data_IF_451100922071
#
_entry.id   IF_451100922071
#
_cell.length_a   1.000
_cell.length_b   1.000
_cell.length_c   1.000
_cell.angle_alpha   90.00
_cell.angle_beta   90.00
_cell.angle_gamma   90.00
#
_symmetry.space_group_name_H-M   'P 1'
#
loop_
_entity.id
_entity.type
_entity.pdbx_description
1 polymer ?
#
# COMPACT_ATOMS: atom_id res chain seq x y z
N UNK A 1 -18.89 -14.41 -1.83
CA UNK A 1 -17.96 -15.90 -2.16
C UNK A 1 -17.72 -16.93 -1.45
N UNK A 2 -17.94 -17.98 -1.55
CA UNK A 2 -17.29 -18.99 -0.90
C UNK A 2 -15.58 -18.81 -0.73
N UNK A 3 -14.92 -18.89 -1.33
CA UNK A 3 -13.48 -17.96 -1.88
C UNK A 3 -13.02 -16.87 -1.03
N UNK A 4 -13.55 -16.27 -1.01
CA UNK A 4 -13.20 -14.87 -0.13
C UNK A 4 -13.74 -14.87 1.05
N UNK A 5 -13.06 -14.19 2.41
CA UNK A 5 -13.59 -13.82 3.40
C UNK A 5 -13.83 -12.66 3.33
N UNK A 6 -14.57 -11.74 4.20
CA UNK A 6 -14.97 -10.12 3.90
C UNK A 6 -14.42 -10.31 5.97
N UNK A 7 -13.39 -9.39 6.16
CA UNK A 7 -13.32 -8.84 8.23
C UNK A 7 -13.33 -7.49 7.70
N UNK A 8 -14.18 -6.88 8.54
CA UNK A 8 -13.82 -5.67 9.00
C UNK A 8 -12.92 -5.60 10.31
N UNK A 9 -11.83 -4.74 10.13
CA UNK A 9 -10.44 -4.91 11.27
C UNK A 9 -10.45 -3.13 10.76
N UNK A 10 -9.07 -2.69 12.13
CA UNK A 10 -8.60 -1.47 11.78
C UNK A 10 -6.77 -2.20 12.04
N UNK A 11 -6.58 -2.18 10.84
CA UNK A 11 -4.92 -2.28 10.57
C UNK A 11 -4.04 -2.05 11.18
N UNK A 12 -4.20 -1.12 11.65
CA UNK A 12 -3.37 -0.14 12.94
C UNK A 12 -3.15 -0.39 14.33
N UNK A 13 -4.61 -1.79 14.15
CA UNK A 13 -4.33 -2.23 15.47
C UNK A 13 -3.81 -3.66 15.45
N UNK A 14 -3.68 -4.60 16.27
CA UNK A 14 -3.43 -6.07 16.30
C UNK A 14 -4.31 -6.85 14.75
N UNK A 15 -3.51 -7.53 14.19
CA UNK A 15 -4.14 -8.35 13.45
C UNK A 15 -4.31 -9.70 14.06
N UNK A 16 -5.06 -9.96 15.12
CA UNK A 16 -5.82 -11.18 15.77
C UNK A 16 -6.60 -11.64 14.86
N UNK A 17 -7.16 -11.25 13.50
CA UNK A 17 -8.12 -11.70 12.78
C UNK A 17 -7.21 -12.71 12.08
N UNK A 18 -5.43 -12.55 11.76
CA UNK A 18 -5.21 -13.42 10.66
C UNK A 18 -4.35 -14.64 11.57
N UNK A 19 -5.10 -15.98 11.26
CA UNK A 19 -4.81 -16.77 11.99
C UNK A 19 -3.83 -17.91 11.05
N UNK A 20 -3.38 -17.72 10.13
CA UNK A 20 -2.50 -18.33 8.94
C UNK A 20 -1.16 -17.42 8.26
N UNK A 21 -0.44 -17.92 8.32
CA UNK A 21 0.40 -17.22 7.08
C UNK A 21 -0.05 -17.43 5.15
N UNK A 22 0.65 -16.30 4.60
CA UNK A 22 0.02 -16.23 3.18
C UNK A 22 0.75 -15.61 2.20
N UNK A 23 0.96 -16.45 1.17
CA UNK A 23 1.40 -15.92 0.04
C UNK A 23 1.69 -14.62 -0.87
N UNK A 24 0.51 -14.18 -0.36
CA UNK A 24 0.71 -12.55 -1.09
C UNK A 24 -0.50 -11.98 0.09
N UNK A 25 0.28 -10.66 0.15
CA UNK A 25 -0.23 -9.72 0.49
C UNK A 25 -0.78 -8.29 -0.68
N UNK A 26 -1.87 -7.56 -0.33
CA UNK A 26 -2.53 -6.54 -1.03
C UNK A 26 -2.10 -5.32 -0.61
N UNK A 27 -2.03 -4.34 -0.59
CA UNK A 27 -2.02 -2.60 -0.23
C UNK A 27 -2.79 -2.29 -1.69
N UNK A 28 -3.85 -1.97 -1.79
CA UNK A 28 -4.76 -0.80 -3.07
C UNK A 28 -5.40 0.88 -2.59
N UNK A 29 -4.54 1.77 -2.67
CA UNK A 29 -4.62 2.66 -2.46
C UNK A 29 -5.06 2.98 -0.72
N UNK A 30 -4.54 2.32 0.00
CA UNK A 30 -4.82 2.54 1.50
C UNK A 30 -3.77 2.99 1.90
N UNK A 31 -2.50 2.65 2.19
CA UNK A 31 -1.32 3.45 2.67
C UNK A 31 -1.17 4.96 2.35
N UNK A 32 -1.87 5.45 1.53
CA UNK A 32 -1.91 7.11 2.16
C UNK A 32 -3.09 7.51 3.25
N UNK A 33 -3.53 6.45 3.70
CA UNK A 33 -4.19 7.02 4.97
C UNK A 33 -3.45 6.52 6.08
N UNK A 34 -2.27 5.74 6.05
CA UNK A 34 -1.31 5.39 7.14
C UNK A 34 -0.40 6.55 7.49
N UNK A 35 -0.10 7.46 8.76
CA UNK A 35 1.01 8.12 8.83
C UNK A 35 2.19 7.28 8.91
N UNK A 36 1.96 6.55 9.59
CA UNK A 36 3.76 5.65 9.89
C UNK A 36 3.81 4.17 9.24
N UNK A 37 4.22 4.23 7.97
CA UNK A 37 4.57 2.40 7.88
C UNK A 37 4.98 1.40 8.22
N UNK A 38 6.19 1.89 9.07
CA UNK A 38 7.16 0.38 9.91
C UNK A 38 5.82 -0.37 10.39
N UNK A 39 5.19 0.00 11.23
CA UNK A 39 4.29 -1.07 12.28
C UNK A 39 3.53 -1.85 11.42
N UNK A 40 2.91 -1.32 10.45
CA UNK A 40 1.99 -2.11 9.34
C UNK A 40 3.09 -3.09 8.72
N UNK A 41 4.08 -2.66 8.30
CA UNK A 41 5.43 -4.11 7.38
C UNK A 41 5.72 -4.77 8.61
N UNK A 42 5.79 -4.15 9.67
CA UNK A 42 6.31 -5.68 10.52
C UNK A 42 4.99 -6.24 10.97
N UNK A 43 3.97 -6.01 10.95
CA UNK A 43 2.52 -6.63 11.04
C UNK A 43 2.65 -7.54 9.96
N UNK A 44 2.96 -7.11 8.73
CA UNK A 44 2.76 -7.89 7.70
C UNK A 44 4.08 -9.12 6.95
N UNK A 45 5.15 -8.67 7.74
CA UNK A 45 6.33 -9.66 8.42
C UNK A 45 5.34 -10.68 8.81
N UNK A 46 4.86 -10.54 10.01
CA UNK A 46 4.86 -11.86 10.60
C UNK A 46 3.24 -12.74 9.33
N UNK A 47 3.10 -12.40 8.89
CA UNK A 47 1.95 -12.97 8.38
C UNK A 47 2.07 -13.58 6.96
N UNK A 48 3.30 -13.03 6.45
CA UNK A 48 3.35 -13.65 5.04
C UNK A 48 4.51 -14.31 5.13
N UNK A 49 4.65 -15.86 4.46
CA UNK A 49 5.56 -16.34 4.32
C UNK A 49 6.87 -16.53 3.79
N UNK A 50 8.05 -17.37 3.78
CA UNK A 50 9.24 -17.05 3.08
C UNK A 50 9.09 -17.03 1.87
N UNK A 51 9.39 -15.92 1.48
CA UNK A 51 9.35 -16.30 -0.11
C UNK A 51 8.40 -15.58 -0.80
N UNK A 52 7.63 -14.95 -0.04
CA UNK A 52 5.71 -14.16 -0.11
C UNK A 52 5.87 -13.26 -0.56
N UNK A 53 4.91 -12.49 -1.12
CA UNK A 53 5.15 -10.99 -1.63
C UNK A 53 3.78 -10.38 -0.83
N UNK A 54 3.99 -8.92 -0.89
CA UNK A 54 3.37 -8.20 -0.73
C UNK A 54 3.29 -7.11 -1.93
N UNK A 55 2.37 -6.73 -2.79
CA UNK A 55 2.00 -5.88 -3.62
C UNK A 55 1.53 -4.49 -3.17
N UNK A 56 1.79 -3.66 -3.52
CA UNK A 56 1.86 -2.07 -3.54
C UNK A 56 1.05 -1.35 -4.89
N UNK A 57 -0.43 -0.70 -4.48
CA UNK A 57 -0.50 0.32 -5.33
C UNK A 57 -1.36 1.44 -5.07
N UNK A 58 -0.63 2.53 -4.87
CA UNK A 58 -1.16 3.96 -4.63
C UNK A 58 -0.73 4.87 -5.01
N UNK A 59 -1.38 5.84 -5.12
CA UNK A 59 -1.29 7.45 -5.55
C UNK A 59 0.43 7.54 -6.12
N UNK A 60 1.10 8.10 -6.94
CA UNK A 60 1.84 8.21 -7.07
C UNK A 60 2.75 9.27 -6.40
N UNK A 61 3.73 9.37 -5.76
CA UNK A 61 4.04 10.68 -5.15
C UNK A 61 4.36 11.98 -5.90
N UNK A 62 4.50 11.80 -7.06
CA UNK A 62 4.48 12.80 -8.00
C UNK A 62 2.97 13.88 -8.10
N UNK A 63 2.03 12.59 -8.14
CA UNK A 63 0.67 13.20 -7.73
C UNK A 63 0.27 13.64 -6.18
N UNK A 64 0.79 13.28 -5.46
CA UNK A 64 0.84 13.77 -3.95
C UNK A 64 1.40 15.09 -3.65
N UNK A 65 2.63 15.34 -4.13
CA UNK A 65 2.89 16.28 -4.41
C UNK A 65 2.66 17.25 -5.11
N UNK A 66 1.50 17.19 -6.37
CA UNK A 66 0.91 18.29 -6.73
C UNK A 66 -0.47 18.46 -5.91
N UNK A 67 -0.26 18.09 -4.70
CA UNK A 67 -1.80 18.51 -4.56
C UNK A 67 -3.12 17.56 -4.56
N UNK A 68 -3.16 16.49 -5.27
CA UNK A 68 -4.23 15.26 -5.22
C UNK A 68 -3.81 14.63 -3.58
N UNK A 69 -5.49 14.34 -3.60
CA UNK A 69 -5.66 13.99 -2.42
C UNK A 69 -6.95 13.05 -2.37
N UNK A 70 -7.18 11.88 -1.72
CA UNK A 70 -8.30 11.01 -1.64
C UNK A 70 -9.43 12.10 -1.24
N UNK A 71 -10.52 11.88 -2.03
CA UNK A 71 -12.07 12.27 -1.59
C UNK A 71 -13.02 11.63 -2.25
N UNK A 72 -14.37 12.32 -1.63
CA UNK A 72 -15.65 11.40 -1.92
C UNK A 72 -16.97 12.29 -1.71
N UNK A 73 -17.39 12.08 -2.88
CA UNK A 73 -19.23 13.07 -2.70
C UNK A 73 -19.78 12.84 -1.63
N UNK A 74 -20.27 13.58 -0.69
CA UNK A 74 -21.03 13.22 0.16
C UNK A 74 -22.70 14.10 -0.52
N UNK A 75 -23.47 14.25 0.72
CA UNK A 75 -24.69 15.30 1.07
C UNK A 75 -24.69 16.51 1.37
N UNK A 76 -23.52 16.04 2.09
CA UNK A 76 -22.70 17.74 3.13
C UNK A 76 -21.56 18.36 1.65
N UNK A 77 -21.60 17.66 0.99
CA UNK A 77 -20.53 17.83 -0.87
C UNK A 77 -19.45 17.43 -0.67
N UNK A 78 -18.25 17.74 -1.36
CA UNK A 78 -17.27 16.66 -1.63
C UNK A 78 -16.46 16.91 -0.16
N UNK A 79 -16.02 15.14 -0.01
CA UNK A 79 -15.26 15.18 1.11
C UNK A 79 -13.67 15.13 0.96
N UNK A 80 -12.79 15.33 1.85
CA UNK A 80 -11.46 15.38 1.46
C UNK A 80 -10.87 14.34 2.70
N UNK A 81 -10.77 12.88 2.25
CA UNK A 81 -10.05 12.36 3.26
C UNK A 81 -8.52 12.05 3.79
N UNK A 82 -8.26 12.55 4.88
CA UNK A 82 -7.07 12.90 5.46
C UNK A 82 -5.88 11.71 4.93
N UNK A 83 -4.95 12.44 4.08
CA UNK A 83 -3.56 11.71 3.61
C UNK A 83 -2.43 12.13 3.55
N UNK A 84 -1.93 11.05 3.75
CA UNK A 84 0.12 11.20 4.18
C UNK A 84 0.85 10.97 3.19
N UNK A 85 1.89 11.84 2.42
CA UNK A 85 2.53 11.74 1.41
C UNK A 85 3.50 11.23 1.59
N UNK A 86 4.15 9.87 1.41
CA UNK A 86 5.08 9.08 1.53
C UNK A 86 5.58 8.60 0.36
N UNK A 87 7.30 8.95 0.32
CA UNK A 87 7.86 8.70 -0.59
C UNK A 87 8.46 7.85 -0.65
N UNK A 88 8.77 7.59 -2.30
CA UNK A 88 9.55 5.94 -2.54
C UNK A 88 10.19 5.12 -1.77
N UNK A 89 11.38 5.92 -1.40
CA UNK A 89 12.15 6.04 -0.40
C UNK A 89 11.46 5.35 1.13
N UNK A 90 10.38 5.94 1.57
CA UNK A 90 9.78 4.88 2.79
C UNK A 90 9.13 3.99 2.65
N UNK A 91 8.49 3.59 1.21
CA UNK A 91 8.24 2.33 1.29
C UNK A 91 9.48 1.36 1.05
N UNK A 92 10.66 1.77 0.59
CA UNK A 92 11.55 0.92 0.07
C UNK A 92 12.15 0.69 1.16
N UNK A 93 12.78 1.44 2.63
CA UNK A 93 13.37 1.91 3.53
C UNK A 93 12.26 0.85 4.47
N UNK A 94 11.13 1.15 4.23
CA UNK A 94 10.24 0.08 5.43
C UNK A 94 10.30 -1.38 5.14
N UNK A 95 10.42 -1.49 3.92
CA UNK A 95 10.29 -3.29 3.76
C UNK A 95 11.27 -3.69 3.69
N UNK A 96 12.75 -2.88 3.30
CA UNK A 96 14.10 -3.31 4.10
C UNK A 96 14.17 -4.07 5.50
N UNK A 97 13.42 -2.76 6.41
CA UNK A 97 13.78 -3.48 7.97
C UNK A 97 12.98 -4.49 8.23
N UNK A 98 11.71 -4.80 7.61
CA UNK A 98 11.29 -5.91 8.03
C UNK A 98 11.68 -7.16 7.00
N UNK A 99 12.57 -7.06 6.44
CA UNK A 99 13.04 -8.44 5.52
C UNK A 99 12.18 -8.44 4.19
N UNK A 100 12.15 -7.40 3.75
CA UNK A 100 11.47 -7.53 2.33
C UNK A 100 12.51 -6.61 1.27
N UNK A 101 12.48 -7.86 0.05
CA UNK A 101 13.31 -7.15 -1.01
C UNK A 101 12.41 -6.25 -1.97
N UNK A 102 13.17 -5.69 -2.48
CA UNK A 102 12.20 -4.93 -3.72
C UNK A 102 12.14 -6.14 -5.02
N UNK A 103 11.13 -7.08 -5.79
CA UNK A 103 10.84 -7.46 -6.66
C UNK A 103 10.66 -7.10 -8.04
N UNK A 104 9.91 -5.84 -8.10
CA UNK A 104 9.84 -4.97 -8.87
C UNK A 104 8.74 -3.55 -8.58
N UNK A 105 9.30 -2.70 -9.86
CA UNK A 105 8.50 -1.16 -9.71
C UNK A 105 7.66 -0.88 -10.60
N UNK A 106 6.69 -0.44 -10.72
CA UNK A 106 6.17 -0.04 -12.01
C UNK A 106 5.76 1.34 -12.06
N UNK A 107 5.19 1.79 -13.15
CA UNK A 107 4.57 3.27 -12.62
C UNK A 107 3.25 3.21 -13.92
N UNK A 108 2.09 4.05 -13.75
CA UNK A 108 1.37 3.88 -14.43
C UNK A 108 0.63 5.58 -14.85
N UNK A 109 0.58 5.83 -16.15
CA UNK A 109 0.66 7.32 -16.53
C UNK A 109 -0.60 7.27 -17.02
N UNK A 110 -1.09 8.29 -17.28
CA UNK A 110 -2.60 8.35 -17.83
C UNK A 110 -2.54 8.53 -19.32
N UNK A 111 -3.61 7.49 -19.77
CA UNK A 111 -3.84 6.70 -20.88
C UNK A 111 -2.35 6.43 -21.63
N UNK A 112 -1.65 6.56 -20.70
CA UNK A 112 0.04 5.36 -21.45
C UNK A 112 0.56 6.44 -21.93
N UNK A 113 0.50 8.33 -21.23
CA UNK A 113 1.08 8.51 -22.17
C UNK A 113 2.47 9.36 -20.82
N UNK A 114 4.04 8.27 -21.34
CA UNK A 114 4.89 8.30 -20.49
C UNK A 114 5.57 10.10 -20.38
N UNK A 115 4.48 11.05 -21.09
CA UNK A 115 4.74 12.69 -21.12
C UNK A 115 4.28 13.39 -20.05
N UNK A 116 3.73 12.50 -19.57
CA UNK A 116 2.60 13.03 -18.48
C UNK A 116 3.84 12.74 -17.07
N UNK A 117 2.97 13.44 -15.87
CA UNK A 117 3.08 12.74 -14.62
C UNK A 117 2.28 11.26 -14.50
N UNK A 118 3.39 10.24 -13.81
CA UNK A 118 2.61 9.26 -13.39
C UNK A 118 1.83 9.46 -12.47
N UNK A 119 0.99 8.40 -12.48
CA UNK A 119 -0.59 8.54 -11.95
C UNK A 119 -0.16 7.66 -10.61
N UNK A 120 -0.21 5.96 -10.91
CA UNK A 120 -0.08 5.25 -9.91
C UNK A 120 1.28 4.25 -10.17
N UNK A 121 1.64 4.18 -8.71
CA UNK A 121 3.12 3.42 -8.39
C UNK A 121 2.52 2.04 -7.87
N UNK A 122 3.26 1.59 -8.52
CA UNK A 122 3.21 -0.46 -7.94
C UNK A 122 4.41 -0.58 -7.67
N UNK A 123 4.62 -1.11 -6.37
CA UNK A 123 5.93 -2.36 -5.99
C UNK A 123 5.45 -4.04 -5.47
N UNK A 124 6.27 -4.62 -6.07
CA UNK A 124 6.08 -5.55 -5.89
C UNK A 124 7.44 -5.79 -4.65
N UNK A 125 7.10 -6.44 -3.69
CA UNK A 125 8.29 -7.08 -2.94
C UNK A 125 7.76 -8.42 -2.60
N UNK A 126 9.29 -8.76 -2.02
CA UNK A 126 9.66 -10.31 -1.94
C UNK A 126 9.78 -10.16 -0.59
N UNK A 127 9.44 -11.20 0.31
CA UNK A 127 10.06 -11.73 1.81
C UNK A 127 11.33 -12.53 1.29
N UNK A 128 12.16 -11.63 2.25
CA UNK A 128 13.51 -12.44 1.18
C UNK A 128 14.07 -13.29 2.65
N UNK A 129 13.20 -13.70 3.67
CA UNK A 129 13.34 -15.19 4.53
C UNK A 129 12.16 -15.71 4.76
#
# INVERSE_FOLDING_TARGET
SDKVNFIQADILKDWDFVNIKYHLATFSLVLEHIENLEPLFEKASKVITPGGYIYIGELHPFKQYSGSKARFDSEEGVQVVPCFIHHLSDFVQAAKKYGFGIAGINEYFDEGDRNTIPRILCILLKAVK
#
